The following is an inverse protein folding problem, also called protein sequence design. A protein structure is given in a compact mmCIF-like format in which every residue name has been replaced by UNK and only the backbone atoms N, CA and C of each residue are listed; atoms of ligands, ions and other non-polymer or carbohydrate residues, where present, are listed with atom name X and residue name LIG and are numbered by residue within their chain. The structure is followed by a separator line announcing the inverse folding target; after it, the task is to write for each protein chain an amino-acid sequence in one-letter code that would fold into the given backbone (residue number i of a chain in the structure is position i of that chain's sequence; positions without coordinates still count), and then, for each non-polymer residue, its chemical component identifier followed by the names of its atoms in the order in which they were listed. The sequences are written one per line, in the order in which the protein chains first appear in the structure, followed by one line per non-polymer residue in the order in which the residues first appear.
data_IF_989365864450
#
_entry.id   IF_989365864450
#
_cell.length_a   1.000
_cell.length_b   1.000
_cell.length_c   1.000
_cell.angle_alpha   90.00
_cell.angle_beta   90.00
_cell.angle_gamma   90.00
#
_symmetry.space_group_name_H-M   'P 1'
#
loop_
_entity.id
_entity.type
_entity.pdbx_description
1 polymer ?
#
# COMPACT_ATOMS: atom_id res chain seq x y z
N UNK A 1 -32.32 13.40 22.16
CA UNK A 1 -31.23 13.01 20.62
C UNK A 1 -31.96 13.74 19.88
N UNK A 2 -30.73 14.98 19.12
CA UNK A 2 -31.43 16.17 18.26
C UNK A 2 -31.50 15.36 17.07
N UNK A 3 -33.12 15.83 15.86
CA UNK A 3 -33.29 15.83 15.10
C UNK A 3 -32.48 15.20 13.89
N UNK A 4 -31.25 15.87 14.06
CA UNK A 4 -29.99 15.86 12.84
C UNK A 4 -29.39 14.40 13.48
N UNK A 5 -29.11 14.22 14.68
CA UNK A 5 -28.76 12.99 15.19
C UNK A 5 -29.19 11.87 14.31
N UNK A 6 -30.97 11.60 14.95
CA UNK A 6 -31.87 11.02 14.46
C UNK A 6 -31.52 10.65 12.69
N UNK A 7 -31.43 11.51 12.31
CA UNK A 7 -31.49 11.49 10.26
C UNK A 7 -30.44 10.97 10.30
N UNK A 8 -29.12 11.28 10.98
CA UNK A 8 -28.00 10.10 10.88
C UNK A 8 -27.63 9.15 10.89
N UNK A 9 -28.35 8.53 12.00
CA UNK A 9 -28.21 7.42 11.85
C UNK A 9 -29.91 6.55 11.31
N UNK A 10 -30.63 7.04 10.98
CA UNK A 10 -32.19 6.27 9.95
C UNK A 10 -31.26 6.26 8.77
N UNK A 11 -30.33 7.49 8.27
CA UNK A 11 -29.79 7.51 6.97
C UNK A 11 -28.48 6.16 6.79
N UNK A 12 -28.39 5.93 7.90
CA UNK A 12 -26.75 5.14 8.04
C UNK A 12 -27.63 3.54 8.28
N UNK A 13 -28.84 3.32 8.69
CA UNK A 13 -29.30 2.24 8.56
C UNK A 13 -30.25 2.17 7.33
N UNK A 14 -30.99 2.81 6.65
CA UNK A 14 -31.91 2.87 5.49
C UNK A 14 -30.82 2.62 4.37
N UNK A 15 -29.96 3.53 4.30
CA UNK A 15 -28.84 3.51 2.99
C UNK A 15 -27.60 2.51 3.59
N UNK A 16 -27.67 1.78 4.47
CA UNK A 16 -26.58 1.27 5.33
C UNK A 16 -26.02 -0.02 4.23
N UNK A 17 -26.86 -0.53 2.87
CA UNK A 17 -26.14 -1.29 2.22
C UNK A 17 -25.73 -0.13 0.58
N UNK A 18 -26.58 0.55 0.52
CA UNK A 18 -25.83 1.76 -0.61
C UNK A 18 -24.62 2.45 -0.13
N UNK A 19 -24.21 2.81 1.02
CA UNK A 19 -22.97 2.98 1.14
C UNK A 19 -21.42 2.38 0.97
N UNK A 20 -21.91 1.51 0.45
CA UNK A 20 -20.81 0.43 -0.37
C UNK A 20 -20.55 0.62 -1.76
N UNK A 21 -21.58 0.71 -2.42
CA UNK A 21 -21.76 1.50 -3.60
C UNK A 21 -20.65 2.75 -3.86
N UNK A 22 -20.67 3.62 -2.78
CA UNK A 22 -19.91 4.44 -3.07
C UNK A 22 -18.08 4.71 -2.41
N UNK A 23 -17.87 3.26 -2.04
CA UNK A 23 -16.32 2.67 -1.61
C UNK A 23 -15.64 2.01 -2.65
N UNK A 24 -14.65 2.64 -2.21
CA UNK A 24 -13.61 2.19 -3.08
C UNK A 24 -13.61 2.21 -4.90
N UNK A 25 -14.04 3.33 -5.33
CA UNK A 25 -14.45 4.32 -6.67
C UNK A 25 -13.60 4.16 -7.14
N UNK A 26 -12.12 4.22 -7.18
CA UNK A 26 -11.20 4.41 -7.68
C UNK A 26 -10.33 2.87 -7.99
N UNK A 27 -10.21 1.83 -8.91
CA UNK A 27 -10.18 0.42 -8.72
C UNK A 27 -8.79 0.69 -10.20
N UNK A 28 -8.26 -0.60 -9.79
CA UNK A 28 -6.90 -0.34 -10.89
C UNK A 28 -7.34 -0.76 -12.08
N UNK A 29 -7.10 -0.74 -13.27
CA UNK A 29 -8.08 -1.92 -14.46
C UNK A 29 -6.72 -1.71 -14.98
N UNK A 30 -5.69 -0.74 -15.65
CA UNK A 30 -4.99 -0.58 -16.29
C UNK A 30 -3.39 -0.40 -16.20
N UNK A 31 -2.34 -0.80 -16.02
CA UNK A 31 -0.95 -0.79 -15.71
C UNK A 31 -0.40 -1.10 -16.70
N UNK A 32 0.57 0.13 -17.00
CA UNK A 32 1.64 0.13 -17.95
C UNK A 32 3.04 -0.18 -16.84
N UNK A 33 3.75 -1.33 -17.87
CA UNK A 33 4.75 -1.93 -17.12
C UNK A 33 6.17 -1.36 -18.13
N UNK A 34 7.22 -0.53 -17.90
CA UNK A 34 8.10 -0.52 -18.62
C UNK A 34 9.38 -1.01 -18.11
N UNK A 35 9.60 -2.08 -18.86
CA UNK A 35 10.98 -3.40 -18.35
C UNK A 35 12.05 -2.89 -19.45
N UNK A 36 13.09 -3.91 -19.21
CA UNK A 36 14.13 -4.50 -20.06
C UNK A 36 13.26 -5.39 -20.41
N UNK A 37 13.56 -5.98 -22.01
CA UNK A 37 13.35 -7.51 -22.17
C UNK A 37 14.05 -8.94 -21.23
N UNK A 38 15.04 -8.41 -20.75
CA UNK A 38 15.61 -9.35 -20.05
C UNK A 38 14.81 -9.35 -18.56
N UNK A 39 14.61 -8.18 -17.91
CA UNK A 39 13.58 -8.37 -16.99
C UNK A 39 11.87 -8.77 -17.16
N UNK A 40 11.66 -8.33 -18.59
CA UNK A 40 10.16 -8.72 -18.69
C UNK A 40 10.37 -10.68 -18.94
N UNK A 41 11.49 -11.12 -19.23
CA UNK A 41 11.48 -12.51 -19.10
C UNK A 41 11.81 -13.04 -17.89
N UNK A 42 12.36 -12.11 -16.76
CA UNK A 42 12.62 -12.51 -15.39
C UNK A 42 10.60 -12.43 -14.73
N UNK A 43 10.29 -12.12 -14.85
CA UNK A 43 8.79 -11.71 -14.58
C UNK A 43 7.72 -12.52 -14.93
N UNK A 44 8.25 -13.33 -16.47
CA UNK A 44 7.51 -14.40 -17.25
C UNK A 44 8.18 -15.99 -17.02
N UNK A 45 9.15 -16.24 -15.95
CA UNK A 45 9.96 -17.16 -15.99
C UNK A 45 9.35 -18.24 -15.30
N UNK A 46 8.09 -18.39 -14.31
CA UNK A 46 7.48 -19.59 -13.86
C UNK A 46 5.85 -19.79 -14.36
N UNK A 47 5.50 -18.38 -14.62
CA UNK A 47 4.35 -18.26 -15.50
C UNK A 47 4.27 -17.09 -15.97
N UNK A 48 2.91 -16.56 -17.45
CA UNK A 48 2.69 -15.29 -17.83
C UNK A 48 2.53 -14.64 -15.78
N UNK A 49 3.20 -13.45 -15.74
CA UNK A 49 2.63 -12.54 -14.42
C UNK A 49 1.33 -12.23 -14.31
N UNK A 50 0.56 -11.45 -16.06
CA UNK A 50 -0.79 -11.81 -15.72
C UNK A 50 -1.73 -12.88 -15.13
N UNK A 51 -1.63 -14.16 -15.47
CA UNK A 51 -1.82 -15.04 -15.05
C UNK A 51 -1.52 -15.75 -13.72
N UNK A 52 -0.45 -15.13 -12.93
CA UNK A 52 -0.08 -15.26 -11.87
C UNK A 52 -1.07 -14.56 -11.47
N UNK A 53 -0.89 -13.07 -11.09
CA UNK A 53 -1.72 -11.89 -10.70
C UNK A 53 -3.65 -12.52 -10.81
N UNK A 54 -3.57 -12.84 -11.48
CA UNK A 54 -5.07 -13.36 -11.79
C UNK A 54 -5.63 -14.44 -10.74
N UNK A 55 -4.84 -15.45 -10.85
CA UNK A 55 -4.73 -16.79 -9.57
C UNK A 55 -4.76 -16.10 -8.44
N UNK A 56 -4.61 -14.76 -7.72
CA UNK A 56 -4.43 -14.70 -6.49
C UNK A 56 -5.22 -13.87 -6.16
N UNK A 57 -5.49 -13.31 -7.54
CA UNK A 57 -7.28 -12.01 -7.25
C UNK A 57 -8.39 -13.22 -6.95
N UNK A 58 -8.45 -14.22 -7.92
CA UNK A 58 -9.29 -15.69 -7.98
C UNK A 58 -9.41 -15.97 -6.09
N UNK A 59 -7.78 -16.06 -5.65
CA UNK A 59 -8.07 -16.82 -4.63
C UNK A 59 -8.32 -16.04 -3.27
N UNK A 60 -8.22 -14.42 -3.42
CA UNK A 60 -8.99 -13.42 -2.66
C UNK A 60 -10.18 -13.24 -3.13
N UNK A 61 -11.08 -13.88 -3.85
CA UNK A 61 -12.20 -13.52 -4.15
C UNK A 61 -12.39 -12.06 -4.72
N UNK A 62 -11.41 -11.43 -4.89
CA UNK A 62 -11.68 -10.29 -5.73
C UNK A 62 -12.07 -9.94 -7.23
N UNK A 63 -12.71 -8.99 -7.47
CA UNK A 63 -13.56 -8.71 -9.06
C UNK A 63 -12.62 -9.41 -10.02
N UNK A 64 -11.80 -8.38 -10.22
CA UNK A 64 -11.41 -8.48 -11.73
C UNK A 64 -9.65 -8.03 -11.91
N UNK A 65 -8.66 -9.13 -11.57
CA UNK A 65 -7.40 -8.35 -11.72
C UNK A 65 -6.97 -7.17 -13.28
N UNK A 66 -6.36 -6.45 -12.62
CA UNK A 66 -5.94 -5.47 -13.59
C UNK A 66 -4.95 -5.77 -14.91
N UNK A 67 -5.04 -5.54 -16.40
CA UNK A 67 -4.61 -5.65 -17.44
C UNK A 67 -2.89 -4.97 -17.50
N UNK A 68 -2.37 -5.73 -17.83
CA UNK A 68 -0.87 -5.68 -17.79
C UNK A 68 -0.50 -5.31 -19.19
N UNK A 69 0.14 -4.04 -19.73
CA UNK A 69 0.77 -3.86 -21.14
C UNK A 69 2.29 -3.11 -20.48
N UNK A 70 2.65 -4.41 -21.12
CA UNK A 70 4.51 -4.14 -21.32
C UNK A 70 4.60 -3.49 -22.49
N UNK A 71 5.99 -2.31 -21.95
CA UNK A 71 6.61 -2.01 -23.15
C UNK A 71 8.47 -2.15 -22.36
N UNK A 72 8.99 -1.51 -23.38
CA UNK A 72 10.58 -1.20 -23.61
C UNK A 72 10.94 -0.09 -23.26
N UNK A 73 11.87 0.24 -22.80
CA UNK A 73 12.66 1.44 -22.44
C UNK A 73 12.65 2.46 -23.59
N UNK A 74 12.43 1.91 -25.04
CA UNK A 74 12.75 2.14 -25.53
C UNK A 74 11.89 2.83 -27.01
N UNK A 75 10.80 2.36 -26.38
CA UNK A 75 9.26 2.48 -27.13
C UNK A 75 8.84 3.81 -26.46
N UNK A 76 7.90 4.52 -27.84
CA UNK A 76 7.40 5.96 -27.70
C UNK A 76 6.74 5.95 -26.70
N UNK A 77 6.67 6.12 -25.19
CA UNK A 77 5.97 6.18 -24.71
C UNK A 77 4.97 7.40 -24.60
N UNK A 78 5.17 8.90 -25.27
CA UNK A 78 4.20 9.52 -25.93
C UNK A 78 3.10 9.21 -26.29
N UNK A 79 3.23 8.35 -27.29
CA UNK A 79 2.00 7.81 -28.43
C UNK A 79 1.48 6.64 -27.48
N UNK A 80 2.30 6.12 -26.28
CA UNK A 80 1.74 5.23 -25.86
C UNK A 80 0.66 5.86 -24.47
N UNK A 81 0.63 6.71 -23.91
CA UNK A 81 0.00 7.60 -23.07
C UNK A 81 -1.01 8.26 -23.74
N UNK A 82 -0.93 8.61 -25.06
CA UNK A 82 -1.62 9.56 -26.10
C UNK A 82 -3.10 7.74 -25.99
N UNK A 83 -2.56 7.20 -26.92
CA UNK A 83 -3.93 5.82 -27.01
C UNK A 83 -4.41 5.20 -25.85
N UNK A 84 -3.92 5.45 -24.78
CA UNK A 84 -4.46 4.31 -23.70
C UNK A 84 -4.21 5.23 -22.00
N UNK A 85 -5.32 5.29 -21.56
CA UNK A 85 -5.06 5.88 -20.01
C UNK A 85 -4.48 4.31 -19.26
N UNK A 86 -3.58 4.96 -18.46
CA UNK A 86 -3.17 3.95 -17.39
C UNK A 86 -3.82 4.52 -16.16
N UNK A 87 -4.07 3.58 -15.47
CA UNK A 87 -4.61 4.20 -13.60
C UNK A 87 -2.68 3.69 -12.94
N UNK A 88 -2.09 3.30 -13.48
CA UNK A 88 -0.69 3.24 -12.82
C UNK A 88 0.27 2.56 -13.84
N UNK A 89 1.73 3.41 -13.47
CA UNK A 89 3.02 2.79 -14.14
C UNK A 89 3.97 2.35 -13.17
N UNK A 90 4.52 1.04 -13.62
CA UNK A 90 5.54 0.69 -12.66
C UNK A 90 6.56 0.67 -14.03
N UNK A 91 7.58 0.95 -13.45
CA UNK A 91 8.95 1.35 -13.97
C UNK A 91 10.23 0.26 -13.68
N UNK A 92 10.79 -0.73 -14.19
CA UNK A 92 11.99 -1.27 -13.57
C UNK A 92 13.23 -0.48 -13.46
N UNK A 93 14.09 -0.60 -12.37
CA UNK A 93 15.40 -0.10 -12.16
C UNK A 93 15.85 -1.00 -13.09
N UNK A 94 16.75 0.01 -13.94
CA UNK A 94 18.28 -0.07 -14.72
C UNK A 94 18.87 1.05 -14.70
N UNK A 95 20.07 1.02 -15.10
CA UNK A 95 21.04 1.64 -15.19
C UNK A 95 21.45 1.48 -16.46
N UNK A 96 21.18 2.88 -17.71
CA UNK A 96 21.35 3.58 -18.81
C UNK A 96 21.48 5.15 -18.81
N UNK A 97 21.32 5.40 -20.21
CA UNK A 97 20.76 6.22 -20.93
C UNK A 97 19.79 7.40 -20.35
N UNK A 98 18.49 6.61 -20.30
CA UNK A 98 17.25 6.78 -20.04
C UNK A 98 17.05 6.04 -18.78
N UNK A 99 17.15 6.82 -17.70
CA UNK A 99 16.95 6.76 -15.91
C UNK A 99 15.87 6.48 -16.07
N UNK A 100 15.16 5.71 -15.33
CA UNK A 100 13.68 5.69 -14.65
C UNK A 100 12.99 6.74 -14.11
N UNK A 101 14.09 7.74 -13.31
CA UNK A 101 13.81 9.07 -12.85
C UNK A 101 13.61 9.86 -13.66
N UNK A 102 14.03 10.30 -15.23
CA UNK A 102 14.19 10.98 -16.29
C UNK A 102 12.76 10.90 -16.98
N UNK A 103 12.10 9.29 -17.03
CA UNK A 103 11.42 8.73 -17.23
C UNK A 103 10.38 9.28 -16.76
N UNK A 104 10.11 8.99 -15.36
CA UNK A 104 9.03 9.26 -14.74
C UNK A 104 8.56 10.71 -14.44
N UNK A 105 9.60 11.45 -14.76
CA UNK A 105 9.24 13.07 -14.90
C UNK A 105 8.90 13.29 -15.87
N UNK A 106 9.31 12.60 -17.32
CA UNK A 106 8.42 12.91 -18.71
C UNK A 106 7.43 12.34 -18.49
N UNK A 107 6.56 11.36 -17.45
CA UNK A 107 5.77 10.87 -17.59
C UNK A 107 4.33 11.98 -16.46
N UNK A 108 5.06 12.57 -15.99
CA UNK A 108 4.33 13.35 -15.05
C UNK A 108 3.77 14.86 -15.38
N UNK A 109 4.72 15.11 -17.03
CA UNK A 109 4.50 16.46 -17.54
C UNK A 109 3.47 15.72 -18.19
N UNK A 110 2.90 14.66 -18.81
CA UNK A 110 1.32 14.62 -19.17
C UNK A 110 0.31 14.19 -17.74
N UNK A 111 0.83 13.56 -16.79
CA UNK A 111 -0.33 13.56 -16.18
C UNK A 111 0.67 13.27 -14.29
N UNK A 112 0.54 14.89 -13.71
CA UNK A 112 1.33 14.93 -12.62
C UNK A 112 0.71 13.80 -11.76
N UNK A 113 -0.79 13.54 -11.70
CA UNK A 113 -1.08 12.93 -10.91
C UNK A 113 -1.25 11.05 -10.83
N UNK A 114 -0.72 10.77 -11.76
CA UNK A 114 -0.53 9.53 -12.35
C UNK A 114 0.66 8.85 -11.39
N UNK A 115 -0.05 7.42 -10.73
CA UNK A 115 0.49 7.01 -9.85
C UNK A 115 1.64 6.09 -10.67
N UNK A 116 3.03 6.67 -9.90
CA UNK A 116 4.44 5.55 -10.56
C UNK A 116 5.09 4.92 -9.87
N UNK A 117 5.35 3.83 -9.82
CA UNK A 117 5.74 2.54 -9.25
C UNK A 117 6.96 2.75 -9.57
N UNK A 118 8.38 2.41 -8.47
CA UNK A 118 9.50 1.97 -9.24
C UNK A 118 9.59 0.83 -8.56
N UNK A 119 10.00 -0.22 -9.31
CA UNK A 119 10.48 -1.60 -9.07
C UNK A 119 11.74 -1.70 -9.40
N UNK A 120 12.64 -2.15 -8.13
CA UNK A 120 13.80 -2.98 -7.77
C UNK A 120 13.91 -4.62 -8.33
N UNK A 121 15.01 -5.06 -8.90
CA UNK A 121 15.10 -6.38 -9.98
C UNK A 121 16.43 -6.79 -8.46
N UNK A 122 17.00 -5.94 -8.31
CA UNK A 122 18.37 -6.44 -7.54
C UNK A 122 18.33 -5.96 -6.51
N UNK A 123 18.95 -6.63 -5.18
CA UNK A 123 19.10 -5.76 -3.65
C UNK A 123 20.46 -4.90 -3.63
N UNK A 124 21.56 -4.73 -5.13
CA UNK A 124 22.25 -3.77 -4.89
C UNK A 124 21.59 -2.70 -5.44
N UNK A 125 20.48 -2.08 -5.75
CA UNK A 125 20.22 -0.60 -6.39
C UNK A 125 19.42 -0.33 -4.56
N UNK A 126 18.82 -1.45 -3.72
CA UNK A 126 18.75 -0.69 -2.16
C UNK A 126 19.70 0.09 -1.86
N UNK A 127 21.01 -0.22 -1.70
CA UNK A 127 22.39 0.06 -1.58
C UNK A 127 22.13 1.78 -2.60
N UNK A 128 22.92 1.65 -3.47
CA UNK A 128 22.48 3.11 -4.69
C UNK A 128 21.18 3.73 -4.25
N UNK A 129 19.76 3.36 -4.28
CA UNK A 129 18.87 4.41 -3.49
C UNK A 129 19.31 5.03 -2.04
N UNK A 130 20.13 4.27 -1.23
CA UNK A 130 20.55 4.52 0.00
C UNK A 130 21.50 5.64 -0.20
N UNK A 131 22.27 5.64 -1.26
CA UNK A 131 23.67 6.76 -1.62
C UNK A 131 22.80 7.72 -1.94
N UNK A 132 21.48 7.91 -2.77
CA UNK A 132 21.04 8.33 -3.85
C UNK A 132 19.41 8.59 -3.81
N UNK A 133 19.53 9.19 -2.58
CA UNK A 133 17.57 9.27 -2.17
C UNK A 133 17.01 10.13 -3.08
N UNK A 134 17.51 11.01 -3.77
CA UNK A 134 16.78 11.51 -5.09
C UNK A 134 16.58 10.85 -6.05
N UNK A 135 16.75 9.64 -6.27
CA UNK A 135 16.37 8.69 -7.46
C UNK A 135 14.58 8.70 -7.17
N UNK A 136 14.38 8.30 -5.51
CA UNK A 136 13.12 8.12 -5.27
C UNK A 136 11.94 9.11 -5.26
N UNK A 137 12.52 10.58 -5.83
CA UNK A 137 11.63 11.70 -5.13
C UNK A 137 10.29 11.47 -5.89
N UNK A 138 10.49 11.05 -7.67
CA UNK A 138 9.26 11.30 -8.59
C UNK A 138 8.26 10.15 -8.34
N UNK A 139 9.16 8.89 -7.90
CA UNK A 139 8.00 8.16 -7.58
C UNK A 139 7.26 7.96 -6.32
N UNK A 140 5.77 7.24 -6.48
CA UNK A 140 5.10 6.88 -5.35
C UNK A 140 5.33 6.19 -3.94
N UNK A 141 5.95 5.10 -4.60
CA UNK A 141 6.20 4.16 -3.90
C UNK A 141 7.68 3.21 -4.62
N UNK A 142 8.60 2.28 -3.91
CA UNK A 142 9.43 1.78 -4.41
C UNK A 142 9.17 0.17 -3.92
N UNK A 143 9.89 -0.61 -4.85
CA UNK A 143 9.50 -2.40 -4.41
C UNK A 143 10.19 -3.28 -4.85
N UNK A 144 11.06 -3.93 -4.52
CA UNK A 144 12.61 -5.21 -4.90
C UNK A 144 11.23 -6.33 -4.98
N UNK A 145 11.12 -6.66 -6.13
CA UNK A 145 10.84 -8.22 -6.77
C UNK A 145 11.72 -8.95 -6.20
N UNK A 146 11.10 -9.80 -5.54
CA UNK A 146 11.22 -10.98 -4.81
C UNK A 146 11.06 -12.30 -5.74
N UNK A 147 10.47 -12.20 -6.58
CA UNK A 147 9.96 -13.74 -6.94
C UNK A 147 8.07 -13.83 -7.07
N UNK A 148 7.64 -13.47 -5.95
CA UNK A 148 6.32 -13.41 -5.17
C UNK A 148 5.38 -12.82 -6.14
N UNK A 149 4.71 -13.20 -6.60
CA UNK A 149 3.49 -12.10 -7.84
C UNK A 149 2.72 -11.80 -6.83
N UNK A 150 2.10 -12.15 -6.05
CA UNK A 150 1.48 -11.52 -4.68
C UNK A 150 1.71 -9.94 -4.20
N UNK A 151 3.27 -9.45 -4.53
CA UNK A 151 3.43 -8.27 -4.73
C UNK A 151 3.01 -7.51 -5.23
N UNK A 152 2.55 -7.88 -6.48
CA UNK A 152 1.98 -7.08 -7.59
C UNK A 152 0.43 -6.99 -7.33
N UNK A 153 -0.09 -8.05 -6.51
CA UNK A 153 -1.39 -7.51 -5.79
C UNK A 153 -1.46 -6.74 -4.54
N UNK A 154 -0.13 -6.45 -3.50
CA UNK A 154 0.29 -6.02 -2.58
C UNK A 154 0.76 -4.07 -3.35
N UNK A 155 0.79 -4.38 -4.46
CA UNK A 155 1.21 -2.83 -4.95
C UNK A 155 -0.10 -2.19 -5.69
N UNK A 156 -0.58 -2.86 -6.21
CA UNK A 156 -2.37 -2.33 -6.38
C UNK A 156 -3.12 -2.24 -5.58
N UNK A 157 -2.98 -2.60 -4.51
CA UNK A 157 -3.85 -2.68 -3.09
C UNK A 157 -3.46 -1.49 -2.39
N UNK A 158 -2.42 -0.95 -1.88
CA UNK A 158 -1.61 -0.18 -1.21
C UNK A 158 -2.38 1.44 -2.45
N UNK A 159 -2.00 1.54 -3.55
CA UNK A 159 -2.20 2.70 -4.36
C UNK A 159 -3.67 2.65 -4.39
N UNK A 160 -4.59 1.85 -4.97
CA UNK A 160 -6.31 1.76 -4.21
C UNK A 160 -6.65 2.58 -3.04
N UNK A 161 -5.84 2.20 -1.95
CA UNK A 161 -5.97 2.55 -0.66
C UNK A 161 -5.97 3.82 -1.04
N UNK A 162 -4.51 4.41 -0.80
CA UNK A 162 -3.94 5.49 -0.79
C UNK A 162 -5.16 6.47 -1.84
N UNK A 163 -5.36 5.80 -3.27
CA UNK A 163 -6.26 6.67 -3.71
C UNK A 163 -8.14 6.76 -3.19
N UNK A 164 -8.42 6.05 -2.56
CA UNK A 164 -9.74 6.20 -1.58
C UNK A 164 -9.61 6.44 -0.35
N UNK A 165 -8.71 6.47 0.37
CA UNK A 165 -8.67 6.78 1.39
C UNK A 165 -9.79 8.01 2.07
N UNK A 166 -9.37 8.96 1.59
CA UNK A 166 -10.04 10.43 1.69
C UNK A 166 -11.58 10.15 1.90
N UNK A 167 -11.57 9.50 0.54
CA UNK A 167 -13.17 9.24 0.25
C UNK A 167 -13.83 8.41 1.09
N UNK A 168 -13.33 7.50 1.59
CA UNK A 168 -13.94 6.43 2.10
C UNK A 168 -14.02 6.54 3.67
N UNK A 169 -13.08 6.94 4.18
CA UNK A 169 -13.01 7.52 5.13
C UNK A 169 -14.15 8.54 5.74
N UNK A 170 -14.64 9.24 4.82
CA UNK A 170 -15.17 10.64 5.24
C UNK A 170 -16.69 9.95 5.07
N UNK A 171 -17.48 9.19 4.35
CA UNK A 171 -18.34 8.47 3.58
C UNK A 171 -18.87 7.45 4.58
N UNK A 172 -17.74 6.24 4.33
CA UNK A 172 -18.27 5.42 4.67
C UNK A 172 -17.39 5.22 6.33
N UNK A 173 -16.85 5.69 6.90
CA UNK A 173 -15.80 5.41 7.83
C UNK A 173 -15.01 4.47 8.03
N UNK A 174 -14.36 4.10 6.86
CA UNK A 174 -13.61 3.10 6.33
C UNK A 174 -12.66 3.21 7.78
N UNK A 175 -11.96 2.39 7.89
CA UNK A 175 -11.03 1.83 8.43
C UNK A 175 -9.66 1.90 7.92
N UNK A 176 -8.72 2.35 8.79
CA UNK A 176 -7.31 2.31 8.67
C UNK A 176 -5.76 1.60 9.60
N UNK A 177 -5.46 1.32 8.90
CA UNK A 177 -3.99 0.38 9.29
C UNK A 177 -3.16 1.14 8.77
N UNK A 178 -2.47 1.78 10.04
CA UNK A 178 -1.49 2.49 9.43
C UNK A 178 0.00 1.72 9.49
N UNK A 179 0.69 1.63 8.82
CA UNK A 179 2.29 0.43 8.84
C UNK A 179 3.19 1.93 8.77
N UNK A 180 4.27 1.34 9.18
CA UNK A 180 5.39 2.21 9.42
C UNK A 180 6.65 1.49 9.03
N UNK A 181 7.37 1.65 7.93
CA UNK A 181 8.38 0.45 7.71
C UNK A 181 9.17 1.56 6.31
N UNK A 182 10.73 1.58 6.90
CA UNK A 182 11.33 1.97 6.14
C UNK A 182 12.10 1.38 4.68
N UNK A 183 12.54 -0.33 5.47
CA UNK A 183 13.32 -1.34 4.48
C UNK A 183 12.57 -1.41 3.56
N UNK A 184 13.25 -1.71 2.19
CA UNK A 184 12.18 -1.99 0.96
C UNK A 184 12.22 -3.00 0.34
N UNK A 185 13.26 -4.20 1.03
CA UNK A 185 13.06 -5.57 1.03
C UNK A 185 12.04 -6.09 2.13
N UNK A 186 11.82 -5.57 3.39
CA UNK A 186 11.29 -5.79 4.36
C UNK A 186 9.62 -5.47 3.95
N UNK A 187 9.39 -4.39 3.48
CA UNK A 187 8.23 -4.29 3.30
C UNK A 187 7.74 -4.57 2.02
N UNK A 188 8.60 -5.46 0.81
CA UNK A 188 8.12 -5.41 -0.08
C UNK A 188 7.89 -7.22 0.03
N UNK A 189 8.00 -7.80 0.90
CA UNK A 189 7.97 -9.22 1.73
C UNK A 189 6.67 -9.06 2.55
N UNK A 190 6.58 -8.06 2.83
CA UNK A 190 5.43 -8.31 4.20
C UNK A 190 4.05 -7.73 4.24
N UNK A 191 4.13 -6.57 3.06
CA UNK A 191 2.79 -6.60 2.38
C UNK A 191 2.22 -7.34 1.60
N UNK A 192 3.03 -8.04 0.42
CA UNK A 192 1.72 -9.18 0.24
C UNK A 192 0.85 -10.02 1.25
N UNK A 193 1.81 -10.28 2.50
CA UNK A 193 1.44 -11.69 3.54
C UNK A 193 0.38 -10.39 4.76
N UNK A 194 0.21 -9.33 4.31
CA UNK A 194 -0.58 -8.55 5.37
C UNK A 194 -1.61 -7.81 4.81
N UNK A 195 -1.42 -7.80 3.40
CA UNK A 195 -2.93 -7.88 2.47
C UNK A 195 -3.45 -9.05 2.79
N UNK A 196 -2.47 -10.13 2.38
CA UNK A 196 -3.73 -11.47 2.31
C UNK A 196 -4.60 -11.98 3.51
N UNK A 197 -3.82 -11.63 5.04
CA UNK A 197 -4.29 -12.17 6.42
C UNK A 197 -5.22 -10.75 6.44
N UNK A 198 -5.24 -9.72 6.05
CA UNK A 198 -6.27 -8.26 5.82
C UNK A 198 -7.59 -9.03 5.18
N UNK A 199 -7.21 -9.34 3.99
CA UNK A 199 -8.46 -10.03 3.52
C UNK A 199 -9.23 -11.03 3.88
N UNK A 200 -8.59 -12.06 4.40
CA UNK A 200 -9.11 -13.30 4.66
C UNK A 200 -9.94 -12.76 6.04
N UNK A 201 -9.79 -12.39 7.13
CA UNK A 201 -10.10 -11.59 7.94
C UNK A 201 -11.84 -10.75 7.77
N UNK A 202 -11.32 -9.80 6.79
CA UNK A 202 -12.14 -9.72 6.33
C UNK A 202 -13.55 -9.86 5.34
N UNK A 203 -13.20 -11.45 4.98
CA UNK A 203 -14.12 -12.26 4.49
C UNK A 203 -14.54 -13.14 5.13
N UNK A 204 -13.97 -13.63 6.07
CA UNK A 204 -15.01 -14.23 7.70
C UNK A 204 -15.98 -13.44 8.21
N UNK A 205 -15.67 -12.53 8.23
CA UNK A 205 -16.65 -11.14 8.60
C UNK A 205 -17.86 -11.14 7.90
N UNK A 206 -17.55 -11.36 6.76
CA UNK A 206 -19.12 -11.47 5.68
C UNK A 206 -19.62 -12.77 5.36
N UNK A 207 -18.77 -13.92 5.66
CA UNK A 207 -18.79 -15.06 5.23
C UNK A 207 -21.24 -15.67 5.26
N UNK A 208 -21.48 -14.98 6.30
CA UNK A 208 -22.47 -15.27 6.86
C UNK A 208 -23.50 -14.61 5.75
N UNK A 209 -23.38 -13.89 4.49
CA UNK A 209 -23.84 -13.23 3.57
C UNK A 209 -23.98 -14.21 2.60
N UNK A 210 -25.32 -14.68 1.96
CA UNK A 210 -25.77 -15.50 0.85
C UNK A 210 -25.32 -14.87 -0.51
N UNK A 211 -25.32 -13.27 -0.60
CA UNK A 211 -25.24 -12.95 -1.71
C UNK A 211 -23.77 -12.41 -2.15
N UNK A 212 -23.54 -13.28 -3.42
CA UNK A 212 -22.40 -13.03 -3.89
C UNK A 212 -21.83 -11.48 -4.35
N UNK A 213 -22.75 -10.47 -4.65
CA UNK A 213 -23.01 -9.38 -5.10
C UNK A 213 -22.69 -8.32 -3.75
N UNK A 214 -23.86 -8.99 -2.83
CA UNK A 214 -23.26 -7.91 -1.15
C UNK A 214 -21.91 -8.53 -0.32
N UNK A 215 -21.84 -10.07 -0.51
CA UNK A 215 -20.42 -9.70 -0.28
C UNK A 215 -19.22 -8.89 -0.73
N UNK A 216 -19.40 -8.73 -2.31
CA UNK A 216 -18.40 -8.13 -3.12
C UNK A 216 -18.24 -6.52 -2.62
N UNK A 217 -19.35 -6.48 -2.58
CA UNK A 217 -19.60 -4.75 -1.84
C UNK A 217 -19.11 -4.26 -0.57
N UNK A 218 -19.44 -5.37 0.50
CA UNK A 218 -18.90 -5.51 1.72
C UNK A 218 -17.20 -5.30 1.90
N UNK A 219 -16.51 -6.11 0.95
CA UNK A 219 -15.00 -6.41 0.83
C UNK A 219 -14.67 -5.18 0.53
N UNK A 220 -15.57 -3.92 -0.24
CA UNK A 220 -14.89 -2.42 0.03
C UNK A 220 -14.85 -1.57 0.77
N UNK A 221 -15.31 -1.89 2.01
CA UNK A 221 -15.45 -1.50 3.43
C UNK A 221 -14.70 -2.07 4.37
N UNK A 222 -13.11 -3.32 3.82
CA UNK A 222 -12.29 -3.22 4.65
C UNK A 222 -11.51 -2.38 4.68
N UNK A 223 -10.18 -2.54 5.77
CA UNK A 223 -9.42 -1.78 5.89
C UNK A 223 -8.55 -1.02 5.45
N UNK A 224 -8.17 0.14 5.03
CA UNK A 224 -7.07 0.49 3.84
C UNK A 224 -5.69 0.66 4.53
N UNK A 225 -4.92 0.35 3.83
CA UNK A 225 -3.52 0.22 4.73
C UNK A 225 -2.80 1.74 4.07
N UNK A 226 -2.79 1.96 4.93
CA UNK A 226 -1.55 3.40 4.62
C UNK A 226 -0.30 3.54 4.85
N UNK A 227 0.95 3.56 4.17
CA UNK A 227 1.78 3.19 4.86
C UNK A 227 2.77 4.41 4.79
N UNK A 228 4.10 4.60 5.80
CA UNK A 228 4.72 5.34 6.06
C UNK A 228 5.70 5.25 6.06
N UNK A 229 7.28 6.12 5.86
CA UNK A 229 8.76 5.47 5.67
C UNK A 229 9.86 6.03 7.07
N UNK A 230 8.76 6.83 7.59
CA UNK A 230 9.48 7.70 8.43
C UNK A 230 8.68 8.45 9.77
N UNK A 231 9.07 8.96 10.98
CA UNK A 231 8.13 9.57 12.09
C UNK A 231 7.62 10.75 11.49
N UNK A 232 7.92 11.23 10.47
CA UNK A 232 7.54 13.30 10.31
C UNK A 232 5.92 12.38 9.08
N UNK A 233 6.28 11.56 8.07
CA UNK A 233 5.01 11.25 7.42
C UNK A 233 3.68 10.65 8.64
N UNK A 234 4.61 9.26 9.43
CA UNK A 234 3.39 8.87 9.84
C UNK A 234 2.73 9.58 10.82
N UNK A 235 2.91 10.58 11.97
CA UNK A 235 2.76 11.40 12.60
C UNK A 235 1.76 12.07 11.81
N UNK A 236 1.96 12.58 10.60
CA UNK A 236 1.21 13.29 9.85
C UNK A 236 -0.33 12.59 9.01
N UNK A 237 -0.15 10.99 8.80
CA UNK A 237 -1.25 10.66 8.39
C UNK A 237 -1.36 10.31 9.56
N UNK A 238 -1.33 10.09 10.98
CA UNK A 238 -2.22 9.63 11.96
C UNK A 238 -2.94 10.78 12.55
N UNK A 239 -1.64 12.07 12.40
CA UNK A 239 -3.05 13.43 12.71
C UNK A 239 -4.51 13.52 11.91
N UNK A 240 -3.98 13.48 10.74
CA UNK A 240 -4.72 13.41 9.31
C UNK A 240 -6.14 12.32 9.88
N UNK A 241 -6.01 10.87 10.15
CA UNK A 241 -6.94 9.99 10.56
C UNK A 241 -7.06 9.69 11.57
N UNK A 242 -6.81 10.12 12.49
CA UNK A 242 -6.74 9.66 13.96
C UNK A 242 -8.41 9.21 14.38
N UNK A 243 -9.02 9.57 13.82
CA UNK A 243 -10.36 8.95 13.77
C UNK A 243 -11.03 7.62 13.41
N UNK A 244 -10.11 7.62 12.38
CA UNK A 244 -10.03 6.53 11.29
C UNK A 244 -9.34 4.83 11.87
N UNK A 245 -8.25 5.39 12.53
CA UNK A 245 -6.67 4.44 12.25
C UNK A 245 -7.47 3.58 13.50
N UNK A 246 -7.49 2.26 13.03
CA UNK A 246 -7.77 0.76 13.40
C UNK A 246 -6.27 0.78 14.60
N UNK A 247 -5.37 0.44 14.01
CA UNK A 247 -4.46 0.14 14.41
C UNK A 247 -2.71 0.31 14.21
N UNK A 248 -2.18 0.58 14.88
CA UNK A 248 -1.10 0.79 14.30
C UNK A 248 0.36 -0.19 14.12
N UNK A 249 0.90 -0.31 13.04
CA UNK A 249 2.36 -1.09 12.74
C UNK A 249 3.50 -0.73 12.69
N UNK A 250 4.34 -0.85 13.51
CA UNK A 250 5.54 0.41 13.64
C UNK A 250 7.04 -0.55 13.39
N UNK A 251 8.00 -0.29 12.70
CA UNK A 251 9.53 -0.87 12.85
C UNK A 251 9.74 -0.03 14.25
N UNK A 252 10.62 -0.84 14.89
CA UNK A 252 11.45 0.49 16.55
C UNK A 252 11.86 1.05 15.83
N UNK A 253 12.80 1.04 14.58
CA UNK A 253 14.07 1.94 14.34
C UNK A 253 13.42 2.52 13.40
N UNK A 254 13.45 4.26 13.35
CA UNK A 254 12.90 4.97 12.31
C UNK A 254 13.64 6.25 11.60
N UNK A 255 13.74 6.90 10.63
CA UNK A 255 13.99 8.30 10.86
C UNK A 255 13.39 9.29 11.10
N UNK A 256 13.93 9.85 12.03
CA UNK A 256 13.13 11.53 12.57
C UNK A 256 14.32 12.45 12.44
N UNK A 257 13.26 13.26 11.87
CA UNK A 257 13.99 14.53 11.00
C UNK A 257 15.44 14.15 10.37
N UNK A 258 15.01 12.99 9.44
CA UNK A 258 16.11 12.73 8.32
C UNK A 258 17.22 11.62 9.18
N UNK A 259 17.65 11.88 10.34
CA UNK A 259 18.21 11.03 11.59
C UNK A 259 18.13 9.88 11.56
N UNK A 260 18.58 8.77 11.51
CA UNK A 260 18.34 7.36 12.11
C UNK A 260 18.56 7.45 13.61
N UNK A 261 17.39 7.08 14.05
CA UNK A 261 16.94 6.52 15.30
C UNK A 261 16.67 5.17 15.26
N UNK A 262 16.87 4.95 16.41
CA UNK A 262 17.01 3.25 17.12
C UNK A 262 15.80 2.94 17.64
N UNK A 263 14.92 3.83 18.55
CA UNK A 263 13.87 4.09 19.02
C UNK A 263 12.93 5.02 18.67
N UNK A 264 13.14 5.31 17.03
CA UNK A 264 12.04 6.23 16.55
C UNK A 264 10.70 5.40 16.20
N UNK A 265 10.80 4.59 16.35
CA UNK A 265 9.00 4.16 16.25
C UNK A 265 8.46 3.99 17.21
N UNK A 266 9.27 3.90 18.50
CA UNK A 266 9.00 3.09 19.96
C UNK A 266 8.60 5.05 20.32
N UNK A 267 9.06 5.93 19.93
CA UNK A 267 9.08 7.35 20.25
C UNK A 267 7.55 7.92 19.91
N UNK A 268 7.43 7.24 18.42
CA UNK A 268 6.25 7.46 17.95
C UNK A 268 4.80 7.02 18.81
N UNK A 269 5.39 5.37 18.77
CA UNK A 269 3.86 4.84 19.37
C UNK A 269 3.40 5.39 21.03
N UNK A 270 4.47 5.65 21.62
CA UNK A 270 4.12 6.79 22.82
C UNK A 270 3.37 7.89 22.67
N UNK A 271 4.19 8.59 22.16
CA UNK A 271 3.45 9.96 21.31
C UNK A 271 1.61 9.50 21.03
N UNK A 272 1.08 8.18 20.10
CA UNK A 272 0.06 8.21 19.90
C UNK A 272 -0.74 7.26 21.07
N UNK A 273 0.19 6.38 21.84
CA UNK A 273 -0.31 5.68 23.29
C UNK A 273 -1.08 6.84 24.14
N UNK A 274 -0.36 7.96 24.26
CA UNK A 274 -0.74 9.45 24.87
C UNK A 274 -2.01 9.71 24.81
N UNK A 275 -2.20 10.11 23.40
CA UNK A 275 -3.46 10.55 22.65
C UNK A 275 -4.56 9.29 22.70
N UNK A 276 -4.25 8.30 22.04
CA UNK A 276 -5.63 7.09 22.23
C UNK A 276 -4.73 5.92 23.09
N UNK A 277 -5.15 5.97 24.29
CA UNK A 277 -4.51 5.13 25.59
C UNK A 277 -5.05 3.40 25.06
N UNK A 278 -5.78 3.18 24.54
CA UNK A 278 -6.58 2.08 24.09
C UNK A 278 -6.15 1.57 22.33
N UNK A 279 -5.41 2.09 21.63
CA UNK A 279 -5.22 2.03 20.40
C UNK A 279 -4.11 0.62 20.20
N UNK A 280 -4.61 -0.31 19.40
CA UNK A 280 -3.97 -1.23 19.37
C UNK A 280 -2.60 -1.27 18.41
N UNK A 281 -1.18 -1.41 19.05
CA UNK A 281 -0.29 -1.59 18.27
C UNK A 281 0.82 -2.67 18.55
N UNK A 282 1.18 -2.81 17.21
CA UNK A 282 2.22 -4.00 17.02
C UNK A 282 3.53 -2.91 16.69
N UNK A 283 4.79 -3.61 17.60
CA UNK A 283 6.24 -2.99 17.54
C UNK A 283 6.79 -4.44 17.09
N UNK A 284 7.54 -4.08 15.38
CA UNK A 284 8.47 -5.00 14.74
C UNK A 284 10.04 -4.71 15.31
N UNK A 285 10.68 -5.27 15.31
CA UNK A 285 11.92 -5.45 15.70
C UNK A 285 12.86 -6.77 15.57
N UNK A 286 14.76 -6.49 14.81
CA UNK A 286 15.22 -7.77 14.46
C UNK A 286 15.84 -7.37 15.78
N UNK A 287 15.73 -6.55 16.77
CA UNK A 287 15.96 -6.70 18.26
C UNK A 287 15.77 -7.25 18.98
N UNK A 288 15.56 -8.01 19.84
CA UNK A 288 14.83 -9.05 20.49
C UNK A 288 14.14 -7.93 21.84
N UNK A 289 15.38 -7.47 22.24
CA UNK A 289 15.09 -6.66 23.54
C UNK A 289 14.19 -5.67 23.81
N UNK A 290 13.97 -5.08 22.52
CA UNK A 290 12.81 -4.28 22.22
C UNK A 290 11.65 -4.56 22.56
N UNK A 291 11.28 -6.12 23.08
CA UNK A 291 10.30 -6.78 23.81
C UNK A 291 9.83 -6.10 25.00
N UNK A 292 10.70 -5.70 25.86
CA UNK A 292 10.48 -4.77 26.95
C UNK A 292 10.13 -3.71 26.56
N UNK A 293 10.34 -2.87 25.64
CA UNK A 293 9.98 -1.60 25.65
C UNK A 293 8.71 -1.36 24.59
N UNK A 294 8.38 -2.55 23.92
CA UNK A 294 7.02 -2.45 23.09
C UNK A 294 5.78 -3.11 24.70
N UNK A 295 6.34 -3.95 25.79
CA UNK A 295 5.77 -4.09 26.60
C UNK A 295 5.46 -2.51 27.82
N UNK A 296 6.32 -2.03 27.64
CA UNK A 296 5.76 -0.82 28.34
C UNK A 296 5.08 -0.04 27.99
N UNK A 297 4.92 0.05 26.61
CA UNK A 297 3.92 1.13 25.84
C UNK A 297 2.47 0.32 25.76
N UNK A 298 2.07 -0.69 26.30
CA UNK A 298 1.36 -1.65 25.92
C UNK A 298 1.46 -2.02 24.46
N UNK A 299 2.60 -2.56 23.75
CA UNK A 299 2.24 -2.78 22.59
C UNK A 299 2.35 -4.39 22.41
N UNK A 300 1.92 -4.91 21.48
CA UNK A 300 2.14 -6.19 20.89
C UNK A 300 4.16 -6.30 20.14
N UNK A 301 4.59 -7.31 20.43
CA UNK A 301 6.05 -7.55 19.67
C UNK A 301 5.85 -8.32 18.62
N UNK A 302 6.56 -7.95 17.51
CA UNK A 302 6.69 -9.04 16.34
C UNK A 302 8.55 -9.15 16.36
N UNK A 303 8.68 -10.35 16.36
CA UNK A 303 10.58 -10.54 16.31
C UNK A 303 10.76 -10.31 14.37
N UNK A 304 11.39 -9.78 14.17
CA UNK A 304 12.25 -9.46 12.55
C UNK A 304 13.16 -10.98 12.34
N UNK A 305 12.53 -11.78 11.33
CA UNK A 305 13.95 -12.66 11.08
C UNK A 305 14.43 -12.16 10.16
N UNK A 306 15.86 -10.95 10.57
CA UNK A 306 16.56 -10.79 8.94
C UNK A 306 17.62 -11.71 8.89
#
# INVERSE_FOLDING_TARGET
MKLEELNKYYNKFKFGEDIFHHLMQKEIKEILLISSIFDAYVLEQDSRLSEQIYGEYKQLNLMMAPRITTISFTDDIDSILTEKKFDVIIIMMRVGVETPGRLCTKIKEHNENLPILLLLNKKSYIELIKQKPEILLPFNEVFIWNGDSKLFVAMIKLMEDFLNVEKDTKIGDVRIILFIESSIDYYSTFLPLMYSVEMQLTQELIDSEDEVINKRLKMRARPKILMAHNYEDAISIYNKYKKNILSVISNANLKVNGKFDIDGGIKLMKVIREENPSMPMLLQSADESNIHLAKKIKAEFLYKYS
#
